data_IF_031667822756
#
_entry.id   IF_031667822756
#
_cell.length_a   1.000
_cell.length_b   1.000
_cell.length_c   1.000
_cell.angle_alpha   90.00
_cell.angle_beta   90.00
_cell.angle_gamma   90.00
#
_symmetry.space_group_name_H-M   'P 1'
#
loop_
_entity.id
_entity.type
_entity.pdbx_description
1 polymer ?
#
# COMPACT_ATOMS: atom_id res chain seq x y z
N UNK A 1 59.74 -19.39 22.24
CA UNK A 1 58.69 -18.51 21.12
C UNK A 1 57.35 -19.26 20.90
N UNK A 2 56.38 -19.20 22.04
CA UNK A 2 55.38 -19.59 21.99
C UNK A 2 54.39 -18.45 21.85
N UNK A 3 53.14 -18.59 20.24
CA UNK A 3 52.56 -18.10 19.93
C UNK A 3 51.78 -17.29 20.30
N UNK A 4 51.17 -16.21 20.88
CA UNK A 4 49.71 -16.24 21.78
C UNK A 4 49.08 -14.90 20.85
N UNK A 5 48.04 -15.74 19.67
CA UNK A 5 47.04 -14.93 19.40
C UNK A 5 45.76 -15.00 19.83
N UNK A 6 45.08 -13.87 19.88
CA UNK A 6 44.34 -13.39 20.86
C UNK A 6 43.26 -13.65 19.78
N UNK A 7 42.48 -14.98 19.57
CA UNK A 7 41.14 -15.11 19.04
C UNK A 7 40.47 -13.96 18.90
N UNK A 8 39.53 -13.73 17.82
CA UNK A 8 38.54 -12.73 17.72
C UNK A 8 37.15 -13.31 18.07
N UNK A 9 36.10 -12.67 18.33
CA UNK A 9 35.05 -13.65 18.90
C UNK A 9 34.50 -14.02 17.66
N UNK A 10 33.52 -15.33 17.47
CA UNK A 10 32.92 -15.55 16.56
C UNK A 10 31.33 -15.12 17.05
N UNK A 11 30.74 -14.59 16.07
CA UNK A 11 29.89 -14.12 15.96
C UNK A 11 29.18 -14.89 16.43
N UNK A 12 28.08 -14.74 17.56
CA UNK A 12 27.23 -15.20 18.62
C UNK A 12 25.89 -15.77 17.87
N UNK A 13 25.32 -16.55 17.20
CA UNK A 13 24.26 -16.83 16.60
C UNK A 13 23.30 -15.87 16.98
N UNK A 14 22.34 -15.46 16.03
CA UNK A 14 20.98 -14.87 16.36
C UNK A 14 20.11 -15.68 17.21
N UNK A 15 19.43 -14.47 18.39
CA UNK A 15 18.72 -14.81 19.69
C UNK A 15 17.64 -15.74 18.80
N UNK A 16 17.05 -16.79 19.38
CA UNK A 16 15.60 -17.13 18.98
C UNK A 16 14.81 -16.17 18.22
N UNK A 17 14.06 -15.74 17.26
CA UNK A 17 13.53 -14.82 16.82
C UNK A 17 12.41 -14.67 18.00
N UNK A 18 11.78 -13.56 18.95
CA UNK A 18 10.83 -13.55 19.63
C UNK A 18 9.36 -13.05 19.69
N UNK A 19 9.46 -12.93 18.52
CA UNK A 19 7.87 -13.20 17.60
C UNK A 19 7.36 -14.75 17.23
N UNK A 20 6.20 -14.95 17.23
CA UNK A 20 5.74 -16.31 16.55
C UNK A 20 5.59 -15.78 15.01
N UNK A 21 6.25 -16.85 14.40
CA UNK A 21 6.01 -16.73 13.11
C UNK A 21 5.80 -18.40 12.28
N UNK A 22 4.57 -18.70 12.90
CA UNK A 22 4.24 -19.55 12.25
C UNK A 22 4.52 -20.13 10.90
N UNK A 23 4.69 -21.78 10.35
CA UNK A 23 5.21 -22.19 9.35
C UNK A 23 3.28 -21.99 8.43
N UNK A 24 3.06 -21.38 7.30
CA UNK A 24 2.04 -21.23 6.44
C UNK A 24 1.63 -21.69 5.75
N UNK A 25 0.61 -23.19 6.09
CA UNK A 25 0.00 -24.15 5.05
C UNK A 25 -0.12 -23.59 3.54
N UNK A 26 0.62 -24.65 2.39
CA UNK A 26 0.52 -23.59 1.43
C UNK A 26 -0.58 -23.21 0.84
N UNK A 27 -0.83 -22.33 -0.39
CA UNK A 27 -1.67 -21.63 -0.56
C UNK A 27 -2.29 -22.40 -2.16
N UNK A 28 -3.62 -22.57 -1.79
CA UNK A 28 -4.20 -23.57 -3.13
C UNK A 28 -3.87 -22.66 -4.44
N UNK A 29 -3.47 -23.04 -6.18
CA UNK A 29 -2.95 -22.05 -6.78
C UNK A 29 -4.25 -21.36 -7.04
N UNK A 30 -4.31 -19.93 -7.36
CA UNK A 30 -5.85 -19.63 -7.83
C UNK A 30 -5.25 -17.92 -8.34
N UNK A 31 -5.78 -18.23 -10.04
CA UNK A 31 -5.71 -16.85 -11.04
C UNK A 31 -6.32 -15.86 -10.20
N UNK A 32 -5.80 -14.62 -10.03
CA UNK A 32 -6.13 -13.40 -10.03
C UNK A 32 -5.96 -13.32 -8.46
N UNK A 33 -4.67 -13.84 -7.48
CA UNK A 33 -4.22 -13.72 -6.47
C UNK A 33 -3.06 -13.50 -6.14
N UNK A 34 -2.50 -12.02 -5.26
CA UNK A 34 -1.66 -12.27 -4.55
C UNK A 34 -1.27 -12.77 -2.98
N UNK A 35 -2.02 -13.37 -2.50
CA UNK A 35 -2.04 -14.04 -1.41
C UNK A 35 -2.35 -13.51 -0.29
N UNK A 36 -3.40 -12.78 -0.22
CA UNK A 36 -3.23 -11.54 1.35
C UNK A 36 -3.23 -13.09 2.16
N UNK A 37 -3.44 -14.11 2.26
CA UNK A 37 -3.54 -15.01 3.56
C UNK A 37 -4.94 -15.57 3.50
N UNK A 38 -5.71 -15.35 3.51
CA UNK A 38 -7.16 -15.90 3.34
C UNK A 38 -7.57 -17.20 3.03
N UNK A 39 -7.09 -17.89 1.76
CA UNK A 39 -6.73 -18.81 1.30
C UNK A 39 -5.70 -19.81 2.01
N UNK A 40 -5.16 -19.61 2.94
CA UNK A 40 -4.47 -20.46 4.20
C UNK A 40 -4.63 -20.71 5.41
N UNK A 41 -6.11 -19.82 5.36
CA UNK A 41 -7.05 -20.40 6.90
C UNK A 41 -7.92 -21.66 6.40
N UNK A 42 -8.38 -21.76 8.02
CA UNK A 42 -9.00 -23.31 7.85
C UNK A 42 -10.23 -23.45 6.80
N UNK A 43 -10.48 -22.03 6.27
CA UNK A 43 -11.70 -21.95 5.36
C UNK A 43 -11.24 -21.22 4.07
N UNK A 44 -10.65 -21.99 3.06
CA UNK A 44 -9.84 -21.12 2.00
C UNK A 44 -11.50 -20.87 1.02
N UNK A 45 -12.45 -21.04 1.35
CA UNK A 45 -13.71 -20.69 0.53
C UNK A 45 -14.16 -19.47 0.74
N UNK A 46 -13.99 -18.90 1.94
CA UNK A 46 -14.15 -17.45 2.01
C UNK A 46 -13.07 -16.52 0.94
N UNK A 47 -12.34 -16.92 0.45
CA UNK A 47 -11.98 -15.74 -0.76
C UNK A 47 -12.97 -15.71 -2.38
N UNK A 48 -13.85 -16.67 -2.14
CA UNK A 48 -15.08 -16.41 -2.71
C UNK A 48 -16.16 -15.12 -2.75
N UNK A 49 -16.39 -14.75 -1.04
CA UNK A 49 -17.00 -13.91 -0.39
C UNK A 49 -16.19 -12.64 -0.17
N UNK A 50 -15.22 -12.68 -0.02
CA UNK A 50 -14.14 -11.40 0.91
C UNK A 50 -12.91 -11.49 0.01
N UNK A 51 -12.62 -11.43 -1.13
CA UNK A 51 -11.84 -11.30 -2.16
C UNK A 51 -12.51 -9.94 -2.83
N UNK A 52 -11.13 -8.96 -2.94
CA UNK A 52 -11.79 -7.84 -3.75
C UNK A 52 -11.05 -8.15 -5.26
N UNK A 53 -10.98 -8.95 -5.23
CA UNK A 53 -10.17 -9.61 -7.16
C UNK A 53 -11.52 -10.48 -7.36
N UNK A 54 -12.20 -10.57 -6.73
CA UNK A 54 -13.94 -11.58 -7.43
C UNK A 54 -15.35 -10.83 -7.63
N UNK A 55 -15.40 -10.08 -6.22
CA UNK A 55 -16.69 -9.19 -5.74
C UNK A 55 -16.75 -7.97 -5.14
N UNK A 56 -15.90 -6.85 -5.25
CA UNK A 56 -15.75 -5.80 -4.22
C UNK A 56 -17.24 -5.37 -3.65
N UNK A 57 -17.34 -5.12 -2.74
CA UNK A 57 -18.54 -4.21 -2.17
C UNK A 57 -18.11 -3.17 -0.72
N UNK A 58 -17.21 -2.27 -1.38
CA UNK A 58 -17.14 -1.06 -0.98
C UNK A 58 -17.91 -0.62 0.04
N UNK A 59 -19.15 -0.12 -0.96
CA UNK A 59 -20.30 0.93 0.29
C UNK A 59 -20.25 0.13 0.97
N UNK A 60 -20.99 -1.51 1.11
CA UNK A 60 -21.90 -2.14 2.24
C UNK A 60 -20.55 -2.29 3.65
N UNK A 61 -19.05 -2.72 3.14
CA UNK A 61 -17.89 -2.63 4.54
C UNK A 61 -17.78 -0.60 4.51
N UNK A 62 -17.55 -0.41 3.84
CA UNK A 62 -17.61 1.16 4.34
C UNK A 62 -18.85 1.53 5.87
N UNK A 63 -19.84 1.16 5.18
CA UNK A 63 -20.79 1.75 6.08
C UNK A 63 -20.82 0.98 7.34
N UNK A 64 -20.24 -0.44 7.29
CA UNK A 64 -20.27 -1.28 8.67
C UNK A 64 -18.94 -0.45 9.10
N UNK A 65 -17.74 -0.31 8.54
CA UNK A 65 -16.37 0.05 9.52
C UNK A 65 -16.31 1.10 9.56
N UNK A 66 -16.92 2.21 9.03
CA UNK A 66 -16.76 3.96 9.32
C UNK A 66 -18.03 4.50 9.90
N UNK A 67 -19.43 3.60 9.50
CA UNK A 67 -20.97 4.24 9.99
C UNK A 67 -21.22 4.95 8.84
N UNK A 68 -20.90 5.05 7.47
CA UNK A 68 -21.26 5.84 6.05
C UNK A 68 -20.92 5.02 5.03
N UNK A 69 -21.04 5.03 4.03
CA UNK A 69 -20.15 5.12 2.67
C UNK A 69 -19.78 6.39 2.42
N UNK A 70 -18.55 5.92 1.07
CA UNK A 70 -18.43 7.21 0.56
C UNK A 70 -19.36 7.99 -0.37
N UNK A 71 -19.25 9.65 -0.47
CA UNK A 71 -19.88 10.34 -1.58
C UNK A 71 -19.45 10.45 -2.69
N UNK A 72 -20.53 9.69 -3.74
CA UNK A 72 -20.34 10.28 -5.13
C UNK A 72 -20.96 11.07 -5.21
N UNK A 73 -20.19 11.91 -6.53
CA UNK A 73 -20.51 13.09 -6.97
C UNK A 73 -21.77 13.00 -7.73
N UNK A 74 -23.17 14.08 -7.46
CA UNK A 74 -23.91 14.10 -8.64
C UNK A 74 -24.10 14.48 -9.81
N UNK A 75 -25.42 14.46 -10.26
CA UNK A 75 -24.66 14.92 -11.74
C UNK A 75 -24.63 16.80 -11.78
N UNK A 76 -23.28 17.23 -12.17
CA UNK A 76 -22.90 18.72 -12.09
C UNK A 76 -22.71 18.92 -10.98
N UNK A 77 -22.15 18.39 -9.74
CA UNK A 77 -21.45 18.42 -8.53
C UNK A 77 -20.10 18.22 -8.90
N UNK A 78 -19.52 18.95 -8.15
CA UNK A 78 -18.07 18.82 -8.54
C UNK A 78 -17.42 17.75 -7.19
N UNK A 79 -16.42 16.59 -7.69
CA UNK A 79 -15.86 15.91 -7.22
C UNK A 79 -15.09 16.23 -5.68
N UNK A 80 -15.69 15.69 -4.49
CA UNK A 80 -14.96 15.93 -3.09
C UNK A 80 -13.97 15.08 -2.97
N UNK A 81 -12.76 15.41 -1.77
CA UNK A 81 -12.12 14.00 -1.86
C UNK A 81 -12.60 12.88 -1.01
N UNK A 82 -13.40 13.11 -1.07
CA UNK A 82 -14.14 11.61 -0.59
C UNK A 82 -14.25 10.51 -1.79
N UNK A 83 -14.23 11.42 -3.09
CA UNK A 83 -14.15 10.05 -4.29
C UNK A 83 -12.85 9.34 -4.29
N UNK A 84 -12.31 10.24 -3.95
CA UNK A 84 -10.45 9.62 -4.23
C UNK A 84 -9.94 8.98 -2.83
N UNK A 85 -10.33 9.34 -1.72
CA UNK A 85 -9.99 8.66 -0.24
C UNK A 85 -10.61 8.36 0.44
N UNK A 86 -11.74 7.44 -0.02
CA UNK A 86 -12.78 7.13 0.69
C UNK A 86 -12.71 7.96 2.11
N UNK A 87 -14.01 7.43 2.71
CA UNK A 87 -14.71 7.89 3.44
C UNK A 87 -13.39 8.49 4.54
N UNK A 88 -13.64 9.52 5.02
CA UNK A 88 -12.19 10.12 6.46
C UNK A 88 -13.04 11.12 7.53
N UNK A 89 -12.42 11.64 8.14
CA UNK A 89 -12.72 12.49 9.19
C UNK A 89 -11.63 13.67 8.81
N UNK A 90 -10.12 13.33 8.84
CA UNK A 90 -9.40 14.70 8.27
C UNK A 90 -8.15 14.16 7.35
N UNK A 91 -7.77 14.64 7.48
CA UNK A 91 -6.43 14.45 6.28
C UNK A 91 -5.13 15.53 6.93
N UNK A 92 -3.73 14.45 7.04
CA UNK A 92 -2.93 15.31 7.97
C UNK A 92 -1.56 15.18 6.97
N UNK A 93 -0.68 15.72 6.94
CA UNK A 93 0.52 16.14 7.25
C UNK A 93 0.98 15.53 8.01
N UNK A 94 1.78 14.81 8.59
CA UNK A 94 2.59 14.20 9.21
C UNK A 94 3.90 13.87 9.72
N UNK A 95 4.72 13.87 10.18
CA UNK A 95 6.45 13.59 11.23
C UNK A 95 6.25 12.91 12.31
N UNK A 96 7.00 11.71 12.94
CA UNK A 96 7.51 11.84 14.13
C UNK A 96 7.88 12.86 14.61
N UNK A 97 8.13 13.68 15.70
CA UNK A 97 9.10 14.96 16.09
C UNK A 97 10.87 14.08 16.09
N UNK A 98 10.57 13.15 17.04
CA UNK A 98 11.93 11.96 16.75
C UNK A 98 11.33 10.83 16.01
N UNK A 99 12.28 10.79 14.86
CA UNK A 99 11.72 9.86 13.89
C UNK A 99 12.79 8.27 14.60
N UNK A 100 11.70 6.93 14.23
CA UNK A 100 12.39 5.98 14.61
C UNK A 100 13.73 5.25 13.81
N UNK A 101 14.90 4.91 14.19
CA UNK A 101 15.63 4.22 13.42
C UNK A 101 15.17 2.67 12.88
N UNK A 102 15.33 2.95 11.97
CA UNK A 102 15.29 1.54 10.70
C UNK A 102 13.93 1.75 9.92
N UNK A 103 12.94 3.10 10.61
CA UNK A 103 11.59 2.84 9.82
C UNK A 103 11.37 3.72 8.74
N UNK A 104 10.55 3.39 7.09
CA UNK A 104 10.42 3.46 6.08
C UNK A 104 10.38 4.96 5.99
N UNK A 105 9.70 5.61 6.98
CA UNK A 105 9.65 7.31 7.34
C UNK A 105 10.17 7.58 8.04
N UNK A 106 9.33 8.54 9.16
CA UNK A 106 9.84 8.60 10.10
C UNK A 106 8.99 7.67 11.17
N UNK A 107 8.50 6.74 11.61
CA UNK A 107 7.45 5.62 12.06
C UNK A 107 6.41 5.27 12.68
N UNK A 108 5.35 6.55 12.16
CA UNK A 108 4.40 6.80 12.74
C UNK A 108 3.30 5.28 13.00
N UNK A 109 3.24 4.65 11.69
CA UNK A 109 2.67 3.07 12.13
C UNK A 109 2.91 2.11 12.68
N UNK A 110 4.31 1.98 13.16
CA UNK A 110 5.53 1.48 14.05
C UNK A 110 5.01 1.99 15.35
N UNK A 111 5.20 2.78 15.84
CA UNK A 111 4.82 3.45 16.99
C UNK A 111 3.15 3.75 17.58
N UNK A 112 2.17 3.85 17.01
CA UNK A 112 0.86 3.57 17.12
C UNK A 112 0.77 2.37 17.55
N UNK A 113 1.28 0.98 16.60
CA UNK A 113 1.12 -0.71 17.19
C UNK A 113 1.87 -0.18 18.56
N UNK A 114 2.82 0.21 18.38
CA UNK A 114 3.92 0.07 19.99
C UNK A 114 2.84 0.66 20.84
N UNK A 115 2.78 1.81 21.11
CA UNK A 115 1.24 2.47 22.47
C UNK A 115 0.64 1.93 22.23
N UNK A 116 0.03 0.57 21.25
CA UNK A 116 -1.68 0.56 21.61
C UNK A 116 -1.29 -1.24 22.43
N UNK A 117 -0.01 -1.59 22.34
CA UNK A 117 0.50 -2.62 22.90
C UNK A 117 1.05 -2.31 24.42
N UNK A 118 2.04 -1.11 25.07
CA UNK A 118 2.31 -0.19 25.72
C UNK A 118 1.13 -0.19 26.93
N UNK A 119 -0.29 0.81 26.43
CA UNK A 119 -1.52 0.25 26.99
C UNK A 119 -2.24 -0.35 26.97
N UNK A 120 -2.28 -2.00 26.85
CA UNK A 120 -2.70 -2.53 26.98
C UNK A 120 -4.43 -2.89 26.36
N UNK A 121 -4.33 -1.84 25.03
CA UNK A 121 -5.46 -1.87 24.29
C UNK A 121 -5.48 -3.08 23.20
N UNK A 122 -4.65 -3.62 22.70
CA UNK A 122 -4.50 -4.61 22.53
C UNK A 122 -3.85 -5.81 22.52
N UNK A 123 -3.74 -6.84 22.65
CA UNK A 123 -3.43 -8.39 23.38
C UNK A 123 -2.01 -8.84 22.25
N UNK A 124 -2.16 -8.54 20.76
CA UNK A 124 -1.68 -8.73 20.05
C UNK A 124 -1.44 -7.78 18.77
N UNK A 125 -0.06 -7.94 17.82
CA UNK A 125 -0.67 -6.92 17.02
C UNK A 125 0.10 -7.91 15.42
N UNK A 126 -0.68 -8.10 14.49
CA UNK A 126 -0.13 -8.64 13.71
C UNK A 126 0.20 -7.59 12.61
N UNK A 127 1.37 -7.97 12.27
CA UNK A 127 2.23 -7.50 11.10
C UNK A 127 3.30 -8.10 10.30
N UNK A 128 4.32 -7.32 9.77
CA UNK A 128 5.23 -8.08 8.99
C UNK A 128 6.75 -7.87 9.44
N UNK A 129 7.42 -8.85 9.54
CA UNK A 129 8.64 -8.48 9.80
C UNK A 129 9.83 -8.94 8.53
N UNK A 130 11.03 -8.91 7.91
CA UNK A 130 12.06 -9.59 6.92
C UNK A 130 12.16 -10.86 7.55
N UNK A 131 11.90 -11.35 6.61
CA UNK A 131 12.65 -12.94 6.44
C UNK A 131 14.15 -13.04 6.92
N UNK A 132 14.08 -13.75 7.76
CA UNK A 132 16.10 -14.73 8.56
C UNK A 132 16.68 -14.26 6.98
N UNK A 133 16.01 -15.20 6.13
CA UNK A 133 17.19 -15.04 5.01
C UNK A 133 16.92 -14.40 3.81
N UNK A 134 16.47 -13.28 3.84
CA UNK A 134 15.91 -12.40 2.84
C UNK A 134 14.94 -10.79 3.76
N UNK A 135 15.65 -9.64 3.54
CA UNK A 135 15.09 -8.53 4.27
C UNK A 135 14.07 -7.99 3.69
N UNK A 136 14.23 -7.87 2.34
CA UNK A 136 12.65 -7.96 1.62
C UNK A 136 11.60 -8.34 1.31
N UNK A 137 11.81 -9.66 1.73
CA UNK A 137 11.07 -10.52 1.62
C UNK A 137 10.51 -10.54 3.10
N UNK A 138 8.53 -10.38 2.85
CA UNK A 138 7.75 -10.41 3.99
C UNK A 138 7.47 -11.42 3.96
N UNK A 139 7.50 -11.27 5.87
CA UNK A 139 7.38 -12.39 6.97
C UNK A 139 5.98 -12.11 7.72
N UNK A 140 4.73 -12.43 7.55
CA UNK A 140 3.54 -12.32 8.74
C UNK A 140 4.33 -12.53 10.00
N UNK A 141 4.27 -11.65 11.18
CA UNK A 141 4.21 -12.18 12.51
C UNK A 141 3.20 -11.94 13.63
N UNK A 142 3.03 -12.23 14.58
CA UNK A 142 2.50 -11.78 15.66
C UNK A 142 3.33 -11.11 16.67
N UNK A 143 3.13 -9.93 17.25
CA UNK A 143 3.85 -9.36 18.24
C UNK A 143 3.15 -9.28 19.00
N UNK A 144 3.53 -9.41 20.42
CA UNK A 144 2.67 -9.18 21.84
C UNK A 144 3.67 -9.07 22.75
N UNK A 145 4.75 -8.21 22.21
CA UNK A 145 5.94 -7.48 23.42
C UNK A 145 6.09 -6.02 22.57
N UNK A 146 5.94 -5.08 23.09
CA UNK A 146 6.25 -3.63 22.43
C UNK A 146 7.43 -3.47 21.74
N UNK A 147 8.33 -3.67 22.56
CA UNK A 147 9.62 -3.17 21.96
C UNK A 147 10.10 -4.56 20.70
N UNK A 148 9.27 -5.56 20.59
CA UNK A 148 9.08 -6.44 19.48
C UNK A 148 9.11 -5.59 18.04
N UNK A 149 8.15 -4.33 18.08
CA UNK A 149 7.77 -3.65 16.95
C UNK A 149 8.53 -3.17 16.30
N UNK A 150 9.89 -2.76 17.20
CA UNK A 150 11.18 -2.11 16.58
C UNK A 150 11.82 -2.44 15.36
N UNK A 151 11.14 -4.21 15.27
CA UNK A 151 11.95 -5.18 14.18
C UNK A 151 10.68 -5.40 13.05
N UNK A 152 9.40 -5.02 12.88
CA UNK A 152 8.61 -5.19 11.87
C UNK A 152 8.66 -3.76 11.07
N UNK A 153 9.97 -2.91 11.54
CA UNK A 153 10.01 -1.29 10.58
C UNK A 153 10.98 -1.80 9.55
N UNK A 154 10.22 -1.08 8.35
CA UNK A 154 10.31 -0.58 6.92
C UNK A 154 9.99 -1.15 5.95
N UNK A 155 9.81 -1.20 4.62
CA UNK A 155 9.01 -1.69 3.88
C UNK A 155 9.77 -3.23 3.18
N UNK A 156 8.49 -4.11 2.73
CA UNK A 156 8.94 -4.95 2.46
C UNK A 156 8.18 -5.47 0.88
N UNK A 157 8.67 -6.23 0.38
CA UNK A 157 8.13 -6.06 -1.00
C UNK A 157 8.04 -7.86 -1.36
N UNK A 158 7.31 -8.16 -1.95
CA UNK A 158 6.27 -10.24 -1.60
C UNK A 158 4.96 -9.73 -1.55
N UNK A 159 4.32 -11.25 -1.95
CA UNK A 159 2.96 -11.46 -1.35
C UNK A 159 3.25 -11.89 0.15
N UNK A 160 2.16 -11.04 1.03
CA UNK A 160 2.11 -11.18 2.47
C UNK A 160 1.00 -11.59 2.61
N UNK A 161 1.17 -13.17 3.20
CA UNK A 161 -0.14 -13.93 3.79
C UNK A 161 -0.52 -13.06 5.19
N UNK A 162 -0.86 -12.19 5.04
CA UNK A 162 -0.56 -11.49 6.84
C UNK A 162 -2.00 -12.14 7.56
N UNK A 163 -3.15 -12.57 6.71
CA UNK A 163 -4.51 -12.86 7.16
C UNK A 163 -4.73 -14.50 7.98
N UNK A 164 -3.54 -15.22 7.52
CA UNK A 164 -2.95 -16.55 7.95
C UNK A 164 -3.05 -16.43 9.36
N UNK A 165 -2.68 -15.61 9.92
CA UNK A 165 -2.49 -15.23 11.56
C UNK A 165 -3.36 -15.23 12.32
N UNK A 166 -4.45 -14.61 11.79
CA UNK A 166 -5.71 -14.18 12.70
C UNK A 166 -6.38 -14.79 13.31
N UNK A 167 -6.36 -16.32 12.61
CA UNK A 167 -7.44 -17.31 13.56
C UNK A 167 -6.55 -17.80 14.67
N UNK A 168 -5.04 -18.01 13.65
CA UNK A 168 -4.00 -18.74 14.91
C UNK A 168 -3.98 -17.88 16.41
N UNK A 169 -4.09 -16.76 15.97
CA UNK A 169 -4.17 -15.77 17.14
C UNK A 169 -5.11 -15.44 18.42
N UNK A 170 -6.46 -15.84 17.52
CA UNK A 170 -7.57 -15.49 18.30
C UNK A 170 -7.97 -17.41 18.99
N UNK A 171 -7.37 -18.53 18.59
CA UNK A 171 -7.08 -20.04 19.21
C UNK A 171 -6.25 -19.83 20.30
N UNK A 172 -5.32 -18.69 20.38
CA UNK A 172 -4.55 -18.83 21.18
C UNK A 172 -4.86 -17.56 22.21
N UNK A 173 -5.67 -17.65 22.29
CA UNK A 173 -7.02 -16.47 23.59
C UNK A 173 -6.51 -15.05 22.81
N UNK A 174 -6.12 -14.38 22.16
CA UNK A 174 -5.79 -12.95 21.90
C UNK A 174 -7.08 -12.45 21.26
N UNK A 175 -7.94 -11.59 21.83
CA UNK A 175 -9.18 -11.23 21.48
C UNK A 175 -9.21 -9.86 21.09
N UNK A 176 -8.30 -9.05 21.44
CA UNK A 176 -8.00 -7.64 20.58
C UNK A 176 -6.82 -7.29 20.38
N UNK A 177 -7.40 -7.03 18.91
CA UNK A 177 -5.69 -7.30 17.94
C UNK A 177 -5.60 -5.53 17.46
N UNK A 178 -4.21 -5.78 16.99
CA UNK A 178 -4.26 -4.65 15.96
C UNK A 178 -3.88 -5.55 14.34
N UNK A 179 -4.28 -5.23 13.48
CA UNK A 179 -3.54 -5.25 12.25
C UNK A 179 -2.48 -4.37 11.71
N UNK A 180 -1.76 -4.67 10.80
CA UNK A 180 -0.94 -3.56 9.85
C UNK A 180 -1.25 -4.10 8.46
N UNK A 181 -1.79 -3.06 7.77
CA UNK A 181 -1.71 -3.99 6.40
C UNK A 181 -2.11 -3.27 5.31
N UNK A 182 -1.96 -3.72 4.18
CA UNK A 182 -2.49 -3.20 2.44
C UNK A 182 -3.76 -3.44 2.28
N UNK A 183 -4.29 -3.06 1.19
CA UNK A 183 -5.62 -2.80 0.88
C UNK A 183 -6.47 -3.82 0.80
N UNK A 184 -5.79 -4.95 0.25
CA UNK A 184 -6.01 -6.44 -0.36
C UNK A 184 -6.43 -6.78 0.60
N UNK A 185 -5.26 -7.11 1.62
CA UNK A 185 -5.73 -7.80 3.04
C UNK A 185 -5.88 -7.17 3.93
N UNK A 186 -6.56 -5.78 4.12
CA UNK A 186 -7.37 -5.12 5.02
C UNK A 186 -9.03 -5.37 4.24
N UNK A 187 -9.44 -5.04 2.97
CA UNK A 187 -10.52 -5.28 2.74
C UNK A 187 -10.91 -6.82 2.82
N UNK A 188 -9.94 -7.94 2.82
CA UNK A 188 -10.80 -9.55 2.95
C UNK A 188 -10.62 -9.61 4.49
N UNK A 189 -10.29 -8.80 5.56
CA UNK A 189 -10.24 -8.78 6.87
C UNK A 189 -11.35 -8.01 7.31
N UNK A 190 -11.95 -7.38 6.37
CA UNK A 190 -13.12 -6.19 6.81
C UNK A 190 -14.35 -7.22 6.78
N UNK A 191 -14.04 -8.02 5.47
CA UNK A 191 -15.51 -8.56 5.27
C UNK A 191 -15.28 -10.10 5.98
N UNK A 192 -14.39 -10.93 6.31
CA UNK A 192 -14.99 -11.79 7.11
C UNK A 192 -15.22 -11.50 9.06
N UNK A 193 -14.81 -9.70 9.23
CA UNK A 193 -14.21 -9.73 10.78
C UNK A 193 -16.23 -10.20 11.45
N UNK A 194 -17.24 -10.28 10.94
CA UNK A 194 -18.23 -10.68 11.52
C UNK A 194 -18.20 -11.49 11.67
N UNK A 195 -17.78 -12.56 10.81
CA UNK A 195 -17.41 -14.07 11.79
C UNK A 195 -16.38 -14.16 12.38
N UNK A 196 -15.57 -13.60 12.13
CA UNK A 196 -14.08 -13.95 13.72
C UNK A 196 -14.77 -13.49 14.72
N UNK A 197 -15.36 -12.28 14.79
CA UNK A 197 -15.98 -11.64 16.03
C UNK A 197 -17.31 -13.33 16.57
N UNK A 198 -17.87 -13.47 15.95
CA UNK A 198 -19.29 -14.83 16.22
C UNK A 198 -18.77 -15.45 16.75
N UNK A 199 -17.44 -16.03 15.75
CA UNK A 199 -17.16 -17.63 15.74
C UNK A 199 -15.63 -17.70 16.70
N UNK A 200 -14.92 -16.81 16.60
CA UNK A 200 -13.68 -16.65 17.18
C UNK A 200 -13.51 -15.67 18.22
N UNK A 201 -14.77 -15.26 18.32
CA UNK A 201 -14.58 -14.39 19.77
C UNK A 201 -14.02 -12.75 19.79
N UNK A 202 -13.37 -12.49 18.48
CA UNK A 202 -12.66 -11.06 18.37
C UNK A 202 -13.78 -10.03 18.91
N UNK A 203 -13.09 -9.75 19.98
CA UNK A 203 -13.70 -8.63 20.85
C UNK A 203 -13.17 -6.95 20.18
N UNK A 204 -12.10 -6.91 19.60
CA UNK A 204 -11.24 -5.22 19.70
C UNK A 204 -10.56 -5.33 18.30
N UNK A 205 -10.98 -5.02 16.89
CA UNK A 205 -10.17 -4.63 15.69
C UNK A 205 -9.77 -3.48 15.49
N UNK A 206 -7.87 -2.97 15.83
CA UNK A 206 -7.58 -1.73 15.13
C UNK A 206 -6.90 -1.90 13.72
N UNK A 207 -6.71 -1.48 12.87
CA UNK A 207 -6.44 -1.51 11.65
C UNK A 207 -5.71 -0.47 11.22
N UNK A 208 -4.37 -0.09 11.37
CA UNK A 208 -3.43 0.43 10.40
C UNK A 208 -3.39 0.36 9.14
N UNK A 209 -3.73 1.07 8.39
CA UNK A 209 -3.49 1.14 6.69
C UNK A 209 -1.91 1.50 6.24
N UNK A 210 -1.80 0.91 5.07
CA UNK A 210 -0.75 1.37 4.22
C UNK A 210 -1.49 1.97 2.88
N UNK A 211 -1.28 2.98 2.21
CA UNK A 211 -1.09 2.78 0.42
C UNK A 211 -0.55 1.50 0.44
N UNK A 212 -0.76 1.28 -0.71
CA UNK A 212 -0.81 0.24 -1.55
C UNK A 212 -0.51 0.56 -3.33
N UNK A 213 0.22 0.37 -4.13
CA UNK A 213 0.05 0.28 -5.63
C UNK A 213 1.34 -0.53 -5.93
N UNK A 214 1.26 -1.56 -7.35
CA UNK A 214 2.33 -1.82 -8.14
C UNK A 214 3.30 -3.11 -7.19
N UNK A 215 2.61 -3.69 -6.29
CA UNK A 215 3.39 -4.84 -5.80
C UNK A 215 3.58 -5.84 -6.84
N UNK A 216 4.59 -6.60 -6.49
CA UNK A 216 5.54 -8.03 -6.88
C UNK A 216 5.71 -9.22 -6.10
N UNK A 217 6.58 -10.11 -6.87
CA UNK A 217 6.94 -11.37 -5.71
C UNK A 217 8.11 -10.58 -5.79
N UNK A 218 8.67 -11.02 -4.57
CA UNK A 218 10.12 -10.76 -4.15
C UNK A 218 11.16 -11.24 -4.84
N UNK A 219 11.21 -12.14 -5.53
CA UNK A 219 12.37 -12.16 -6.80
C UNK A 219 12.06 -11.60 -7.90
N UNK A 220 10.83 -10.69 -8.28
CA UNK A 220 11.25 -10.11 -9.22
C UNK A 220 11.09 -8.77 -8.95
N UNK A 221 11.04 -8.33 -7.42
CA UNK A 221 11.57 -7.07 -6.44
C UNK A 221 13.17 -7.09 -6.71
N UNK A 222 14.05 -8.15 -6.55
CA UNK A 222 15.70 -8.37 -6.56
C UNK A 222 15.66 -8.31 -7.93
N UNK A 223 14.76 -8.99 -8.77
CA UNK A 223 15.32 -8.46 -10.33
C UNK A 223 15.55 -6.69 -10.66
N UNK A 224 14.28 -6.29 -10.28
CA UNK A 224 14.23 -4.67 -10.20
C UNK A 224 15.53 -3.96 -9.39
N UNK A 225 15.67 -4.19 -8.25
CA UNK A 225 17.08 -3.93 -7.80
C UNK A 225 18.73 -3.66 -8.52
N UNK A 226 18.47 -5.17 -8.80
CA UNK A 226 19.72 -5.42 -10.08
C UNK A 226 19.70 -4.53 -11.15
N UNK A 227 18.47 -4.10 -11.81
CA UNK A 227 18.36 -3.45 -12.74
C UNK A 227 18.90 -1.74 -12.14
N UNK A 228 19.04 -1.47 -11.23
CA UNK A 228 19.04 -0.13 -10.60
C UNK A 228 20.67 0.18 -9.90
N UNK A 229 21.35 -0.62 -9.18
CA UNK A 229 22.18 -0.72 -8.72
C UNK A 229 22.99 -2.08 -9.39
N UNK A 230 24.73 -1.71 -9.25
CA UNK A 230 25.88 -2.70 -9.48
C UNK A 230 25.50 -3.49 -8.00
N UNK A 231 25.19 -2.98 -7.19
CA UNK A 231 25.46 -3.97 -5.86
C UNK A 231 24.20 -3.99 -5.26
N UNK A 232 23.07 -4.77 -5.80
CA UNK A 232 21.39 -4.89 -4.77
C UNK A 232 21.51 -5.09 -3.84
N UNK A 233 22.36 -6.28 -3.47
CA UNK A 233 22.50 -6.57 -2.34
C UNK A 233 22.76 -5.93 -1.13
N UNK A 234 23.17 -4.72 -1.75
CA UNK A 234 24.00 -3.54 -0.26
C UNK A 234 22.45 -2.41 -0.09
N UNK A 235 21.87 -2.28 -0.83
CA UNK A 235 20.11 -1.53 -0.93
C UNK A 235 19.31 -1.86 0.60
N UNK A 236 19.83 -0.96 1.48
CA UNK A 236 18.65 -1.12 2.62
C UNK A 236 17.55 -0.70 2.49
N UNK A 237 17.62 0.53 2.27
CA UNK A 237 15.77 1.40 1.68
C UNK A 237 15.81 1.52 -0.10
N UNK A 238 14.55 1.79 -0.31
CA UNK A 238 13.60 2.39 -1.09
C UNK A 238 12.33 2.89 -1.12
N UNK A 239 12.38 3.69 -1.74
CA UNK A 239 11.19 4.51 -2.03
C UNK A 239 10.55 5.56 -3.18
N UNK A 240 9.15 5.36 -3.50
CA UNK A 240 9.00 6.01 -4.38
C UNK A 240 8.51 7.47 -4.32
N UNK A 241 9.15 8.53 -4.05
CA UNK A 241 8.60 9.53 -3.70
C UNK A 241 7.65 10.38 -4.38
N UNK A 242 6.93 11.66 -4.20
CA UNK A 242 6.20 12.51 -4.46
C UNK A 242 6.47 12.77 -5.09
N UNK A 243 7.78 13.82 -5.55
CA UNK A 243 9.03 14.60 -5.95
C UNK A 243 9.16 13.59 -7.33
N UNK A 244 8.73 12.81 -7.63
CA UNK A 244 8.86 11.86 -9.14
C UNK A 244 10.10 11.57 -8.97
N UNK A 245 11.12 10.77 -7.76
CA UNK A 245 12.55 10.35 -7.62
C UNK A 245 12.28 9.00 -6.81
N UNK A 246 13.09 7.85 -7.28
CA UNK A 246 13.11 6.70 -6.07
C UNK A 246 14.14 7.20 -5.21
N UNK A 247 14.10 7.24 -4.17
CA UNK A 247 15.09 7.47 -3.03
C UNK A 247 15.70 5.86 -2.73
N UNK A 248 16.85 5.35 -2.62
CA UNK A 248 18.07 4.43 -2.47
C UNK A 248 18.81 4.85 -1.63
N UNK A 249 18.64 3.79 0.15
CA UNK A 249 19.97 3.79 0.50
C UNK A 249 20.19 2.31 0.82
N UNK A 250 21.66 2.70 0.63
CA UNK A 250 22.82 1.58 0.97
C UNK A 250 23.10 1.40 2.26
N UNK A 251 23.54 0.01 2.96
CA UNK A 251 24.20 -0.37 4.14
C UNK A 251 24.86 0.59 4.59
N UNK A 252 26.12 1.22 3.84
CA UNK A 252 27.02 1.84 3.62
C UNK A 252 27.08 3.83 3.97
N UNK A 253 25.89 3.74 4.18
CA UNK A 253 25.05 4.99 4.07
C UNK A 253 24.84 5.76 3.03
N UNK A 254 25.24 5.61 2.16
CA UNK A 254 25.48 5.99 0.48
C UNK A 254 23.49 6.34 0.51
N UNK A 255 23.33 7.63 0.01
CA UNK A 255 22.32 7.74 -0.73
C UNK A 255 21.85 7.78 -2.29
N UNK A 256 21.53 8.13 -2.71
CA UNK A 256 20.96 8.03 -4.57
C UNK A 256 19.56 8.33 -4.82
N UNK A 257 19.24 9.30 -5.64
CA UNK A 257 18.01 9.58 -6.43
C UNK A 257 17.88 9.25 -7.42
N UNK A 258 16.81 8.82 -8.13
CA UNK A 258 16.64 8.04 -9.03
C UNK A 258 15.72 9.12 -9.67
N UNK A 259 15.54 9.45 -11.22
CA UNK A 259 14.66 10.16 -11.22
C UNK A 259 13.27 9.03 -12.23
N UNK A 260 12.08 9.02 -11.80
CA UNK A 260 10.97 7.92 -12.23
C UNK A 260 11.23 7.82 -13.65
N UNK A 261 11.76 8.80 -14.97
CA UNK A 261 11.87 8.43 -16.25
C UNK A 261 13.23 8.35 -16.64
N UNK A 262 14.22 7.90 -15.63
CA UNK A 262 15.77 6.99 -15.80
C UNK A 262 14.89 5.55 -15.66
N UNK A 263 13.97 5.32 -14.65
CA UNK A 263 14.07 3.72 -14.57
C UNK A 263 13.93 2.76 -15.61
N UNK A 264 14.57 1.85 -15.26
CA UNK A 264 14.39 0.73 -16.70
C UNK A 264 13.00 0.19 -16.53
N UNK A 265 11.98 0.49 -16.31
CA UNK A 265 10.72 0.24 -16.53
C UNK A 265 10.34 -0.52 -17.71
N UNK A 266 10.54 -0.20 -18.61
CA UNK A 266 10.13 -0.86 -20.09
C UNK A 266 11.20 -2.58 -20.01
N UNK A 267 12.25 -2.27 -19.03
CA UNK A 267 12.80 -3.64 -19.54
C UNK A 267 12.83 -4.34 -18.70
N UNK A 268 11.65 -4.53 -17.82
CA UNK A 268 10.98 -5.18 -17.05
C UNK A 268 9.98 -6.54 -17.65
N UNK A 269 9.48 -7.58 -17.26
CA UNK A 269 8.72 -8.52 -18.11
C UNK A 269 7.22 -7.79 -17.79
N UNK A 270 6.31 -8.02 -18.80
CA UNK A 270 4.91 -7.72 -19.07
C UNK A 270 4.01 -7.95 -17.66
N UNK A 271 4.54 -8.94 -17.17
CA UNK A 271 3.81 -9.63 -15.75
C UNK A 271 4.35 -9.06 -14.73
N UNK A 272 5.36 -8.33 -14.78
CA UNK A 272 6.40 -8.05 -13.53
C UNK A 272 5.00 -7.84 -11.95
N UNK A 273 4.24 -6.73 -12.71
CA UNK A 273 3.26 -6.48 -11.81
C UNK A 273 1.98 -7.03 -11.92
N UNK A 274 1.35 -8.23 -11.26
CA UNK A 274 0.35 -9.22 -11.56
C UNK A 274 -0.82 -8.26 -11.66
N UNK A 275 -2.05 -8.94 -12.52
CA UNK A 275 -2.64 -8.22 -12.95
C UNK A 275 -4.08 -7.48 -11.76
N UNK A 276 -3.49 -8.66 -10.23
CA UNK A 276 -4.48 -8.43 -9.32
C UNK A 276 -3.61 -6.80 -8.98
N UNK A 277 -2.44 -6.12 -8.70
CA UNK A 277 -2.24 -5.11 -8.38
C UNK A 277 -2.38 -4.00 -9.24
N UNK A 278 -2.38 -4.38 -10.62
CA UNK A 278 -2.57 -3.13 -11.81
C UNK A 278 -4.21 -3.33 -11.90
N UNK A 279 -5.21 -3.63 -11.79
CA UNK A 279 -6.29 -4.12 -11.22
C UNK A 279 -7.02 -3.55 -9.73
N UNK A 280 -5.85 -3.01 -8.78
CA UNK A 280 -6.65 -2.74 -7.68
C UNK A 280 -7.41 -1.60 -7.45
N UNK A 281 -8.32 -1.29 -6.91
CA UNK A 281 -9.31 -0.22 -6.67
C UNK A 281 -9.25 0.14 -5.44
N UNK A 282 -8.47 0.27 -4.87
CA UNK A 282 -8.17 0.60 -3.64
C UNK A 282 -6.22 1.36 -3.28
N UNK A 283 -6.07 2.39 -3.92
CA UNK A 283 -4.88 2.35 -2.99
C UNK A 283 -4.84 3.02 -1.66
N UNK A 284 -5.65 3.50 -1.18
CA UNK A 284 -5.73 4.42 -0.12
C UNK A 284 -6.29 3.55 1.24
N UNK A 285 -6.26 2.00 0.78
CA UNK A 285 -6.55 1.67 2.05
C UNK A 285 -8.06 1.65 2.64
N UNK A 286 -9.29 1.96 1.84
CA UNK A 286 -10.02 2.55 2.47
C UNK A 286 -11.09 2.25 3.33
N UNK A 287 -10.74 1.25 3.93
CA UNK A 287 -11.44 0.18 4.70
C UNK A 287 -10.65 -0.02 6.54
N UNK A 288 -9.29 0.92 6.09
CA UNK A 288 -8.94 0.99 7.56
C UNK A 288 -8.89 1.77 8.68
N UNK A 289 -8.86 1.74 10.22
CA UNK A 289 -8.72 2.94 10.82
C UNK A 289 -8.27 4.21 10.62
N UNK A 290 -6.58 4.21 10.24
CA UNK A 290 -6.34 5.41 9.76
C UNK A 290 -5.11 4.34 8.83
N UNK A 291 -5.15 5.69 7.77
CA UNK A 291 -4.50 5.36 6.78
C UNK A 291 -2.84 5.71 6.81
N UNK A 292 -1.61 5.53 7.35
CA UNK A 292 -0.40 6.18 7.61
C UNK A 292 0.26 5.69 6.11
N UNK A 293 0.67 7.12 5.07
CA UNK A 293 1.25 6.89 3.74
C UNK A 293 2.11 8.12 3.50
N UNK A 294 2.23 8.60 2.17
CA UNK A 294 3.38 9.60 1.69
C UNK A 294 2.53 10.50 0.56
N UNK A 295 1.77 9.70 0.25
CA UNK A 295 1.37 10.32 -1.17
C UNK A 295 0.93 11.94 -1.00
N UNK A 296 -0.05 12.43 0.09
CA UNK A 296 -0.11 13.85 0.06
C UNK A 296 0.96 14.33 1.10
N UNK A 297 1.25 13.95 1.06
CA UNK A 297 2.61 14.22 2.69
C UNK A 297 3.36 15.65 2.46
N UNK A 298 3.77 15.83 1.02
CA UNK A 298 4.25 16.54 0.38
C UNK A 298 5.79 16.53 0.87
N UNK A 299 6.75 14.77 1.25
CA UNK A 299 8.37 14.93 1.85
C UNK A 299 7.90 14.23 3.04
N UNK A 300 6.81 15.10 4.11
CA UNK A 300 6.57 14.14 5.08
C UNK A 300 5.75 12.97 4.46
N UNK A 301 4.76 12.25 6.32
CA UNK A 301 4.08 11.34 5.81
C UNK A 301 2.67 12.09 5.85
N UNK A 302 1.45 11.37 4.89
CA UNK A 302 0.20 11.77 4.85
C UNK A 302 -0.71 10.60 5.61
N UNK A 303 -1.73 11.36 6.83
CA UNK A 303 -2.72 10.46 7.23
C UNK A 303 -3.81 10.54 6.99
N UNK A 304 -4.50 9.62 6.95
CA UNK A 304 -6.43 10.05 6.77
C UNK A 304 -6.45 9.14 7.86
N UNK A 305 -7.03 9.99 8.75
CA UNK A 305 -7.65 9.59 10.03
C UNK A 305 -9.37 9.24 9.28
N UNK A 306 -9.40 7.83 9.09
CA UNK A 306 -11.10 7.51 8.80
C UNK A 306 -12.63 7.63 9.80
N UNK A 307 -12.12 7.02 11.01
CA UNK A 307 -13.34 7.34 11.91
C UNK A 307 -12.96 7.53 13.38
N UNK A 308 -13.55 7.32 14.32
CA UNK A 308 -13.15 7.30 15.68
C UNK A 308 -12.58 6.50 16.17
N UNK A 309 -12.11 4.95 15.45
CA UNK A 309 -11.38 4.23 15.82
C UNK A 309 -9.59 4.60 15.02
N UNK A 310 -9.81 5.44 14.40
CA UNK A 310 -8.76 6.32 13.95
C UNK A 310 -8.30 7.40 14.74
N UNK A 311 -9.10 7.87 14.91
CA UNK A 311 -8.55 9.15 15.76
C UNK A 311 -7.78 8.85 17.15
N UNK A 312 -8.48 7.94 17.74
CA UNK A 312 -8.03 7.39 18.97
C UNK A 312 -6.27 7.09 18.75
N UNK A 313 -6.31 5.93 17.35
CA UNK A 313 -5.12 5.63 17.13
C UNK A 313 -3.98 6.83 17.19
N UNK A 314 -4.24 8.10 16.42
CA UNK A 314 -3.52 9.24 16.46
C UNK A 314 -3.05 10.02 17.69
N UNK A 315 -4.48 9.93 18.60
CA UNK A 315 -4.30 10.34 20.05
C UNK A 315 -3.31 9.95 20.68
N UNK A 316 -3.03 8.77 20.07
CA UNK A 316 -2.35 8.00 21.10
C UNK A 316 -0.40 8.22 21.12
N UNK A 317 -0.32 9.01 20.28
CA UNK A 317 0.62 9.56 19.96
C UNK A 317 1.35 11.23 20.67
N UNK A 318 0.22 11.64 21.13
CA UNK A 318 -0.18 13.20 21.34
C UNK A 318 0.98 13.96 20.72
N UNK A 319 2.30 14.55 21.84
CA UNK A 319 2.77 15.65 20.70
C UNK A 319 4.68 14.72 20.56
N UNK A 320 4.36 13.42 20.40
CA UNK A 320 5.40 12.77 19.60
C UNK A 320 4.79 12.79 17.87
N UNK A 321 3.94 13.30 17.66
CA UNK A 321 3.49 13.10 16.17
C UNK A 321 3.12 15.24 15.94
N UNK A 322 4.09 15.66 15.34
CA UNK A 322 3.89 16.74 14.35
C UNK A 322 3.22 16.74 13.15
N UNK A 323 1.93 17.51 12.99
CA UNK A 323 0.94 17.40 12.14
C UNK A 323 0.58 18.93 11.92
N UNK A 324 0.44 18.83 10.45
CA UNK A 324 -0.22 20.35 9.32
C UNK A 324 -1.16 19.73 8.51
N UNK A 325 -2.09 20.77 8.06
CA UNK A 325 -2.62 20.57 6.91
C UNK A 325 -1.94 20.38 5.80
N UNK A 326 -2.23 19.11 4.66
CA UNK A 326 -1.84 18.92 3.43
C UNK A 326 -2.15 19.78 3.02
N UNK A 327 -1.06 20.48 1.74
CA UNK A 327 -1.30 21.11 0.77
C UNK A 327 -1.64 20.49 -0.48
N UNK A 328 -2.27 21.63 -1.70
CA UNK A 328 -2.91 21.26 -2.61
C UNK A 328 -2.46 22.21 -3.54
N UNK A 329 -1.79 21.32 -5.20
CA UNK A 329 -1.24 22.55 -5.52
C UNK A 329 -0.66 22.55 -7.36
N UNK A 330 -1.27 22.48 -8.73
CA UNK A 330 -0.78 22.48 -9.57
C UNK A 330 -1.98 21.55 -10.18
N UNK A 331 -1.95 21.14 -11.60
CA UNK A 331 -3.12 20.71 -12.23
C UNK A 331 -2.90 19.09 -12.57
N UNK A 332 -3.38 18.11 -12.45
CA UNK A 332 -3.26 16.73 -12.56
C UNK A 332 -4.02 16.14 -13.93
N UNK A 333 -4.86 16.90 -14.51
CA UNK A 333 -6.02 16.12 -15.58
C UNK A 333 -4.52 16.00 -16.77
N UNK A 334 -4.04 16.99 -17.10
CA UNK A 334 -2.78 16.91 -18.14
C UNK A 334 -1.80 15.25 -17.87
N UNK A 335 -1.60 15.36 -16.92
CA UNK A 335 -0.85 14.22 -16.03
C UNK A 335 -1.69 12.83 -16.64
N UNK A 336 -2.70 12.77 -16.05
CA UNK A 336 -3.34 11.76 -15.98
C UNK A 336 -4.00 11.30 -17.91
N UNK A 337 -4.37 12.23 -18.26
CA UNK A 337 -4.57 11.66 -19.69
C UNK A 337 -2.83 11.37 -20.84
N UNK A 338 -2.09 11.81 -20.19
CA UNK A 338 -0.81 11.10 -21.02
C UNK A 338 -0.62 9.90 -20.72
N UNK A 339 -0.71 9.77 -18.96
CA UNK A 339 -0.62 8.18 -18.50
C UNK A 339 -1.42 7.40 -19.16
N UNK A 340 -2.96 7.69 -19.27
CA UNK A 340 -3.79 7.25 -20.13
C UNK A 340 -3.60 6.84 -21.69
N UNK A 341 -3.09 7.97 -22.30
CA UNK A 341 -2.44 7.42 -23.85
C UNK A 341 -1.16 6.54 -23.98
N UNK A 342 -0.69 6.60 -22.48
CA UNK A 342 1.04 5.52 -22.20
C UNK A 342 0.34 4.21 -21.94
N UNK A 343 -0.81 3.82 -21.27
CA UNK A 343 -1.15 3.03 -20.87
C UNK A 343 -1.73 1.86 -22.21
N UNK A 344 -2.80 3.20 -22.91
CA UNK A 344 -3.48 2.46 -24.07
C UNK A 344 -2.10 1.71 -25.28
N UNK A 345 -1.44 2.48 -25.51
CA UNK A 345 -0.05 2.24 -26.44
C UNK A 345 0.79 1.16 -25.87
N UNK A 346 0.97 1.23 -24.81
CA UNK A 346 1.57 0.08 -24.49
C UNK A 346 0.85 -1.21 -24.09
N UNK A 347 0.55 -1.22 -24.51
CA UNK A 347 -0.70 -3.03 -24.88
C UNK A 347 -0.74 -3.65 -23.64
N UNK A 348 -0.32 -2.67 -22.23
CA UNK A 348 -0.09 -3.97 -20.83
C UNK A 348 0.94 -3.57 -20.77
N UNK A 349 2.08 -3.45 -21.49
CA UNK A 349 3.37 -3.20 -20.79
C UNK A 349 3.59 -1.93 -20.43
N UNK A 350 4.79 -2.31 -19.83
CA UNK A 350 5.60 -0.72 -19.39
C UNK A 350 5.72 0.42 -20.34
N UNK A 351 5.71 1.49 -20.77
CA UNK A 351 5.67 2.62 -21.28
C UNK A 351 6.97 2.72 -22.56
N UNK A 352 5.84 2.61 -23.66
CA UNK A 352 6.99 2.28 -24.71
C UNK A 352 7.47 3.12 -26.02
N UNK A 353 7.13 4.41 -25.00
CA UNK A 353 8.21 5.88 -25.61
C UNK A 353 9.50 6.44 -24.78
N UNK A 354 10.12 5.79 -25.00
CA UNK A 354 11.45 6.24 -24.78
C UNK A 354 11.62 7.97 -24.83
N UNK A 355 11.37 8.89 -24.17
CA UNK A 355 11.55 10.23 -23.93
C UNK A 355 13.03 10.18 -24.42
N UNK A 356 13.53 10.90 -25.44
CA UNK A 356 15.11 10.69 -25.55
C UNK A 356 16.21 11.22 -24.83
N UNK A 357 17.00 10.55 -24.68
CA UNK A 357 17.86 11.00 -23.01
C UNK A 357 18.23 12.13 -22.71
N UNK A 358 18.69 12.93 -23.73
CA UNK A 358 18.72 14.08 -23.15
C UNK A 358 17.95 15.37 -22.77
N UNK A 359 16.72 14.76 -23.05
CA UNK A 359 15.54 15.56 -22.25
C UNK A 359 15.51 15.49 -21.09
N UNK A 360 15.25 13.83 -21.06
CA UNK A 360 15.07 13.26 -19.27
C UNK A 360 15.86 14.34 -18.50
N UNK A 361 16.70 14.80 -18.60
CA UNK A 361 17.52 15.29 -17.56
C UNK A 361 16.99 16.70 -16.92
N UNK A 362 15.95 17.59 -18.23
CA UNK A 362 15.29 18.64 -17.94
C UNK A 362 13.94 18.17 -17.67
N UNK A 363 13.29 17.40 -18.36
CA UNK A 363 11.91 17.35 -17.64
C UNK A 363 12.14 16.49 -16.86
N UNK A 364 12.86 15.52 -15.83
CA UNK A 364 12.94 15.73 -14.32
C UNK A 364 13.20 16.62 -13.20
N UNK A 365 14.18 17.85 -14.16
CA UNK A 365 13.83 19.02 -13.25
C UNK A 365 12.87 19.61 -13.07
N UNK A 366 12.11 19.86 -14.08
CA UNK A 366 11.21 20.65 -14.20
C UNK A 366 9.66 19.92 -13.65
N UNK A 367 8.87 19.14 -13.53
CA UNK A 367 8.19 18.03 -13.12
C UNK A 367 7.69 18.74 -12.13
N UNK A 368 8.84 18.30 -11.07
CA UNK A 368 8.65 18.32 -9.46
C UNK A 368 7.95 20.04 -9.34
N UNK A 369 8.49 20.86 -9.97
CA UNK A 369 7.75 22.44 -9.60
C UNK A 369 6.64 22.72 -10.31
N UNK A 370 6.44 22.43 -11.56
CA UNK A 370 5.21 22.70 -12.49
C UNK A 370 3.71 21.20 -12.34
N UNK A 371 4.54 20.13 -11.84
CA UNK A 371 3.47 19.19 -11.50
C UNK A 371 2.78 19.26 -10.62
N UNK A 372 1.56 18.46 -10.07
CA UNK A 372 0.68 18.25 -9.29
C UNK A 372 1.41 18.12 -8.11
N UNK A 373 1.35 18.60 -6.92
CA UNK A 373 1.42 18.50 -5.49
C UNK A 373 0.63 18.20 -3.96
N UNK A 374 0.74 17.64 -3.36
CA UNK A 374 0.45 17.48 -2.07
C UNK A 374 -0.96 16.76 -3.00
N UNK A 375 -1.98 16.90 -2.26
CA UNK A 375 -3.31 16.04 -2.41
C UNK A 375 -3.60 16.30 -4.18
N UNK A 376 -3.26 16.92 -4.97
CA UNK A 376 -3.46 17.32 -6.42
C UNK A 376 -2.56 15.53 -6.96
N UNK A 377 -1.13 15.97 -6.19
CA UNK A 377 -0.67 14.49 -6.53
C UNK A 377 -0.93 13.14 -6.05
N UNK A 378 -1.85 13.13 -4.58
CA UNK A 378 -2.43 11.98 -4.74
C UNK A 378 -3.86 11.37 -5.34
N UNK A 379 -4.74 12.82 -5.67
CA UNK A 379 -5.40 12.37 -6.75
C UNK A 379 -4.78 12.03 -7.89
N UNK A 380 -4.00 12.54 -8.90
CA UNK A 380 -3.62 11.95 -9.83
C UNK A 380 -2.60 10.78 -9.70
N UNK A 381 -2.42 10.03 -8.45
CA UNK A 381 -2.06 9.04 -8.36
C UNK A 381 -3.18 7.37 -8.44
N UNK A 382 -4.21 8.25 -8.09
CA UNK A 382 -5.49 7.56 -8.02
C UNK A 382 -6.54 7.41 -9.03
N UNK A 383 -6.13 8.62 -9.88
CA UNK A 383 -7.11 8.13 -11.00
C UNK A 383 -6.17 7.79 -11.84
N UNK A 384 -4.91 7.65 -11.88
CA UNK A 384 -4.38 6.84 -12.64
C UNK A 384 -4.47 5.34 -12.57
N UNK A 385 -4.60 4.94 -11.51
CA UNK A 385 -4.77 3.67 -11.04
C UNK A 385 -6.25 3.32 -11.20
N UNK A 386 -7.31 3.92 -10.72
CA UNK A 386 -8.20 3.77 -12.05
C UNK A 386 -8.39 3.79 -13.33
N UNK A 387 -7.70 4.58 -14.13
CA UNK A 387 -7.38 4.56 -15.43
C UNK A 387 -6.55 2.89 -15.58
N UNK A 388 -5.41 2.56 -15.18
CA UNK A 388 -4.99 1.40 -15.14
C UNK A 388 -6.41 0.74 -15.43
N UNK A 389 -6.51 0.09 -13.94
CA UNK A 389 -7.74 -1.11 -13.69
C UNK A 389 -8.70 -0.95 -15.09
N UNK A 390 -9.39 0.01 -15.49
CA UNK A 390 -10.21 -0.04 -16.49
C UNK A 390 -9.84 -0.96 -17.79
N UNK A 391 -8.17 0.05 -18.20
CA UNK A 391 -7.91 -0.57 -19.55
C UNK A 391 -7.39 -1.98 -19.33
N UNK A 392 -6.81 -2.68 -18.20
CA UNK A 392 -6.08 -3.81 -18.11
C UNK A 392 -7.49 -4.97 -17.72
N UNK A 393 -8.14 -4.54 -17.40
CA UNK A 393 -9.23 -5.29 -17.54
C UNK A 393 -10.66 -5.50 -18.98
N UNK A 394 -10.39 -4.50 -18.92
CA UNK A 394 -11.09 -4.35 -20.60
C UNK A 394 -10.36 -5.29 -21.67
N UNK A 395 -8.71 -5.21 -21.32
CA UNK A 395 -8.24 -5.84 -22.46
C UNK A 395 -7.87 -7.91 -22.00
N UNK A 396 -7.80 -7.62 -20.42
CA UNK A 396 -6.92 -9.38 -20.38
C UNK A 396 -8.21 -9.85 -19.26
N UNK A 397 -9.12 -9.30 -18.94
CA UNK A 397 -10.38 -9.73 -18.33
C UNK A 397 -12.04 -9.35 -18.30
N UNK A 398 -12.67 -9.34 -19.73
CA UNK A 398 -13.73 -8.52 -19.75
C UNK A 398 -15.03 -8.70 -18.95
N UNK A 399 -15.02 -9.63 -18.56
CA UNK A 399 -16.30 -10.39 -17.88
C UNK A 399 -15.85 -10.22 -16.35
N UNK A 400 -14.74 -9.72 -16.22
CA UNK A 400 -14.36 -9.43 -14.69
C UNK A 400 -14.75 -7.85 -14.66
N UNK A 401 -14.95 -6.92 -15.43
CA UNK A 401 -15.13 -5.55 -15.27
C UNK A 401 -16.54 -5.57 -14.55
N UNK A 402 -17.62 -5.92 -14.87
CA UNK A 402 -18.91 -6.53 -14.01
C UNK A 402 -18.90 -6.63 -12.74
N UNK A 403 -17.89 -7.02 -12.24
CA UNK A 403 -18.07 -7.43 -11.02
C UNK A 403 -16.71 -6.64 -10.06
N UNK A 404 -15.50 -5.98 -10.63
CA UNK A 404 -14.33 -6.07 -10.07
C UNK A 404 -14.33 -4.50 -10.48
N UNK A 405 -15.11 -3.62 -10.97
CA UNK A 405 -14.71 -2.15 -10.96
C UNK A 405 -16.22 -1.71 -10.22
N UNK A 406 -15.80 -1.02 -9.00
CA UNK A 406 -17.00 -0.25 -8.50
C UNK A 406 -17.77 0.66 -8.94
N UNK A 407 -18.34 1.86 -8.17
CA UNK A 407 -18.59 2.91 -8.68
C UNK A 407 -17.78 4.16 -8.56
N UNK A 408 -17.15 4.21 -7.78
CA UNK A 408 -16.38 5.18 -7.10
C UNK A 408 -14.87 5.39 -8.32
N UNK A 409 -14.47 4.10 -8.80
CA UNK A 409 -13.83 3.88 -9.89
C UNK A 409 -14.41 4.60 -11.42
N UNK A 410 -15.42 3.66 -11.36
CA UNK A 410 -16.50 5.24 -13.07
C UNK A 410 -16.17 6.17 -12.40
N UNK A 411 -16.81 6.87 -11.63
CA UNK A 411 -16.48 8.34 -11.50
C UNK A 411 -15.26 8.96 -11.37
N UNK A 412 -14.02 7.93 -11.26
CA UNK A 412 -12.93 9.06 -11.08
C UNK A 412 -12.24 8.83 -12.36
N UNK A 413 -12.69 7.85 -13.66
CA UNK A 413 -12.33 7.37 -14.90
C UNK A 413 -13.40 8.52 -15.90
N UNK A 414 -14.58 8.97 -15.69
CA UNK A 414 -15.15 9.54 -16.44
C UNK A 414 -14.93 10.87 -17.29
N UNK A 415 -13.98 11.67 -16.49
CA UNK A 415 -13.59 12.98 -17.16
C UNK A 415 -12.67 12.60 -18.00
N UNK A 416 -12.08 11.30 -18.52
CA UNK A 416 -11.26 10.93 -19.32
C UNK A 416 -11.68 10.09 -20.36
N UNK A 417 -13.03 9.82 -20.32
CA UNK A 417 -13.56 9.31 -21.51
C UNK A 417 -13.90 7.12 -21.48
N UNK A 418 -13.48 7.11 -20.21
CA UNK A 418 -13.72 5.52 -19.75
C UNK A 418 -15.07 4.93 -19.34
N UNK A 419 -15.79 4.05 -19.42
CA UNK A 419 -16.91 3.65 -19.05
C UNK A 419 -17.01 2.34 -18.58
N UNK A 420 -17.29 1.36 -17.77
CA UNK A 420 -17.92 0.47 -17.61
C UNK A 420 -18.52 -0.29 -19.43
N UNK A 421 -17.95 -1.54 -19.91
CA UNK A 421 -18.64 -2.11 -21.08
C UNK A 421 -20.34 -2.10 -20.99
N UNK A 422 -20.78 -1.52 -21.98
CA UNK A 422 -22.32 -1.02 -22.39
C UNK A 422 -22.79 -0.40 -21.53
N UNK A 423 -21.85 0.37 -20.82
CA UNK A 423 -22.93 2.02 -20.33
C UNK A 423 -22.57 2.96 -21.52
N UNK A 424 -23.37 3.90 -21.75
CA UNK A 424 -23.28 5.30 -22.96
C UNK A 424 -21.77 5.99 -22.43
N UNK A 425 -21.05 6.06 -23.53
CA UNK A 425 -19.42 6.85 -23.53
C UNK A 425 -20.32 8.25 -23.07
N UNK A 426 -20.15 8.84 -22.08
CA UNK A 426 -20.33 10.14 -22.04
C UNK A 426 -19.85 10.99 -23.28
N UNK A 427 -20.60 12.14 -24.05
CA UNK A 427 -19.78 13.13 -24.55
C UNK A 427 -18.61 13.75 -24.45
N UNK A 428 -17.79 13.38 -25.05
CA UNK A 428 -16.96 14.05 -24.67
C UNK A 428 -16.95 15.82 -24.67
N UNK A 429 -16.77 16.13 -23.67
CA UNK A 429 -17.13 17.75 -23.72
C UNK A 429 -15.78 18.21 -23.80
N UNK A 430 -15.73 18.83 -25.50
CA UNK A 430 -14.27 20.05 -25.86
C UNK A 430 -14.29 20.51 -24.73
N UNK A 431 -12.64 21.16 -24.40
CA UNK A 431 -12.58 22.20 -23.28
C UNK A 431 -13.24 23.28 -23.34
N UNK A 432 -13.31 24.35 -22.48
CA UNK A 432 -13.79 25.75 -23.09
C UNK A 432 -12.41 26.52 -23.61
N UNK A 433 -12.83 27.18 -24.82
CA UNK A 433 -11.68 28.15 -25.36
C UNK A 433 -11.29 29.07 -24.68
#
# INVERSE_FOLDING_TARGET
MVDTNPQTPRPTAPDPAPWDAPDLPPAPPRHFCTDCGLSRTDNPKRCGQACQFIQPDYPALERRVHGRARRLPGPGEASSDELFFGPHRQMLQARLAAPLAGAQWTGITTRIAEKLLQTGQVDAVIAMAPHPDDAWRPMPVLVTRPEDMARCRGMRMGYAPLLALVEPALRQGFKRLAVIGIPCQVYALRAIQPELERELGLERLFVIGTPCSDNTTTERFHHFLSLISPRPQDISYLEFRADYHVEIRMKDGAVREIPFLQLPLSTLPPDFFPMTCRTCVDYTNALSDITVGYMGGQGAQWLLVRNARGQALLDLLGDEVLTQAPGSAGQRAGAVRGFLKNVERAAGGLPLRRMPDWLRPIVGWLMPRIGPRGLEFARARVEMKAVETMLHLQREAPARMKTMVPEHVVHLVRPYGLAREGAERPAVVPPAA
#
